data_IF_742360063699
#
_entry.id   IF_742360063699
#
_cell.length_a   1.000
_cell.length_b   1.000
_cell.length_c   1.000
_cell.angle_alpha   90.00
_cell.angle_beta   90.00
_cell.angle_gamma   90.00
#
_symmetry.space_group_name_H-M   'P 1'
#
loop_
_entity.id
_entity.type
_entity.pdbx_description
1 polymer ?
#
# COMPACT_ATOMS: atom_id res chain seq x y z
N UNK A 1 -32.25 -9.37 -3.93
CA UNK A 1 -32.85 -8.21 -2.64
C UNK A 1 -31.38 -8.23 -1.49
N UNK A 2 -30.75 -7.25 -1.37
CA UNK A 2 -29.90 -6.44 -0.65
C UNK A 2 -30.48 -6.24 0.39
N UNK A 3 -29.61 -7.84 1.55
CA UNK A 3 -30.35 -7.09 2.72
C UNK A 3 -29.59 -5.87 3.16
N UNK A 4 -30.27 -5.47 4.06
CA UNK A 4 -30.37 -4.20 4.99
C UNK A 4 -28.57 -4.52 5.54
N UNK A 5 -27.90 -4.06 5.13
CA UNK A 5 -26.72 -4.69 6.11
C UNK A 5 -25.83 -3.11 6.31
N UNK A 6 -25.68 -3.18 7.29
CA UNK A 6 -24.51 -2.05 7.69
C UNK A 6 -23.65 -2.90 8.00
N UNK A 7 -22.63 -2.83 6.65
CA UNK A 7 -21.25 -3.16 7.15
C UNK A 7 -20.57 -2.20 8.33
N UNK A 8 -20.53 -2.91 9.67
CA UNK A 8 -20.34 -2.33 10.30
C UNK A 8 -18.80 -2.20 10.60
N UNK A 9 -18.14 -1.11 10.05
CA UNK A 9 -16.52 -0.94 10.49
C UNK A 9 -16.67 0.03 11.76
N UNK A 10 -15.84 -0.94 12.56
CA UNK A 10 -15.64 -1.40 14.14
C UNK A 10 -14.93 -0.01 14.58
N UNK A 11 -15.37 0.72 15.67
CA UNK A 11 -14.82 1.33 16.11
C UNK A 11 -13.46 1.40 16.20
N UNK A 12 -13.27 2.73 17.07
CA UNK A 12 -11.62 3.04 17.54
C UNK A 12 -11.43 3.45 16.63
N UNK A 13 -11.18 4.55 16.20
CA UNK A 13 -9.88 5.15 16.00
C UNK A 13 -10.14 6.19 14.86
N UNK A 14 -10.75 6.72 14.86
CA UNK A 14 -10.44 8.00 14.21
C UNK A 14 -11.42 9.38 14.64
N UNK A 15 -10.87 9.93 15.37
CA UNK A 15 -11.43 11.62 15.87
C UNK A 15 -12.41 11.03 16.51
N UNK A 16 -12.29 11.36 17.97
CA UNK A 16 -12.97 11.73 19.30
C UNK A 16 -11.93 13.02 19.25
N UNK A 17 -12.58 14.48 18.94
CA UNK A 17 -11.95 15.32 19.24
C UNK A 17 -11.40 15.57 20.62
N UNK A 18 -11.38 14.70 21.59
CA UNK A 18 -10.86 14.83 23.17
C UNK A 18 -9.33 14.50 22.83
N UNK A 19 -8.74 14.97 23.21
CA UNK A 19 -6.90 14.76 23.18
C UNK A 19 -6.39 13.75 23.88
N UNK A 20 -6.96 13.09 24.88
CA UNK A 20 -6.90 11.49 25.35
C UNK A 20 -6.99 10.41 23.98
N UNK A 21 -7.43 10.53 23.52
CA UNK A 21 -7.13 9.16 22.76
C UNK A 21 -6.09 9.32 21.65
N UNK A 22 -4.83 9.00 21.82
CA UNK A 22 -3.38 8.81 21.04
C UNK A 22 -3.97 7.90 19.41
N UNK A 23 -3.78 8.56 18.78
CA UNK A 23 -4.42 7.85 17.55
C UNK A 23 -3.07 6.13 17.27
N UNK A 24 -3.85 5.51 17.55
CA UNK A 24 -3.56 4.48 17.26
C UNK A 24 -3.25 4.15 15.50
N UNK A 25 -2.18 4.22 15.08
CA UNK A 25 -1.30 4.27 13.90
C UNK A 25 -2.52 3.38 13.03
N UNK A 26 -2.01 3.75 11.60
CA UNK A 26 -2.91 2.88 10.73
C UNK A 26 -2.57 1.31 10.61
N UNK A 27 -3.43 0.77 10.22
CA UNK A 27 -3.46 -0.99 10.62
C UNK A 27 -2.63 -0.85 9.01
N UNK A 28 -1.68 -2.13 9.41
CA UNK A 28 -0.89 -2.93 8.10
C UNK A 28 -1.56 -4.16 7.79
N UNK A 29 -1.44 -4.30 6.88
CA UNK A 29 -1.72 -6.47 6.47
C UNK A 29 -0.30 -6.57 5.73
N UNK A 30 0.10 -7.38 6.05
CA UNK A 30 0.87 -8.48 5.64
C UNK A 30 0.09 -9.20 4.92
N UNK A 31 0.68 -9.40 3.95
CA UNK A 31 -0.16 -10.82 3.00
C UNK A 31 1.96 -11.75 2.53
N UNK A 32 1.19 -12.74 3.03
CA UNK A 32 3.01 -13.46 3.09
C UNK A 32 2.76 -14.88 3.66
N UNK A 33 3.90 -15.64 2.70
CA UNK A 33 3.75 -16.58 2.72
C UNK A 33 4.81 -17.23 4.29
N UNK A 34 4.36 -18.41 4.73
CA UNK A 34 4.99 -19.39 6.21
C UNK A 34 5.94 -20.29 5.85
N UNK A 35 6.44 -20.65 6.89
CA UNK A 35 7.40 -21.58 6.07
C UNK A 35 6.99 -22.83 6.61
N UNK A 36 6.14 -23.08 8.27
CA UNK A 36 5.82 -23.91 8.58
C UNK A 36 4.29 -23.83 9.03
N UNK A 37 4.13 -25.20 9.95
CA UNK A 37 2.41 -24.83 9.23
C UNK A 37 2.50 -25.96 11.18
N UNK A 38 2.46 -24.97 12.12
CA UNK A 38 2.37 -25.38 13.54
C UNK A 38 1.52 -26.03 14.05
N UNK A 39 1.50 -27.75 14.35
CA UNK A 39 -0.05 -27.96 15.18
C UNK A 39 0.16 -28.29 16.51
N UNK A 40 -1.19 -28.41 17.42
CA UNK A 40 -1.26 -28.42 18.57
C UNK A 40 -0.97 -29.97 18.84
N UNK A 41 -0.36 -30.47 19.82
CA UNK A 41 -1.10 -31.94 20.00
C UNK A 41 -2.04 -32.99 19.44
N UNK A 42 -3.01 -32.41 19.71
CA UNK A 42 -4.13 -32.62 19.30
C UNK A 42 -4.40 -32.97 17.30
N UNK A 43 -3.27 -32.00 16.67
CA UNK A 43 -3.35 -32.17 15.41
C UNK A 43 -3.93 -30.95 15.03
N UNK A 44 -4.59 -30.09 15.72
CA UNK A 44 -5.30 -28.87 14.93
C UNK A 44 -3.96 -27.93 14.47
N UNK A 45 -4.47 -27.23 13.33
CA UNK A 45 -3.23 -25.80 13.21
C UNK A 45 -3.34 -24.64 14.31
N UNK A 46 -2.43 -24.35 14.86
CA UNK A 46 -2.02 -23.32 15.35
C UNK A 46 -2.84 -21.83 14.60
N UNK A 47 -2.82 -21.76 13.65
CA UNK A 47 -3.47 -20.74 12.28
C UNK A 47 -3.17 -21.01 11.20
N UNK A 48 -4.61 -21.21 10.54
CA UNK A 48 -4.86 -21.77 9.25
C UNK A 48 -4.47 -20.96 8.42
N UNK A 49 -4.31 -21.21 7.25
CA UNK A 49 -3.76 -20.48 6.12
C UNK A 49 -5.13 -19.81 6.02
N UNK A 50 -4.41 -18.20 5.86
CA UNK A 50 -5.52 -17.20 4.82
C UNK A 50 -6.53 -16.53 6.60
N UNK A 51 -6.18 -17.37 7.40
CA UNK A 51 -6.68 -16.48 8.84
C UNK A 51 -6.19 -15.09 9.03
N UNK A 52 -6.53 -14.36 9.32
CA UNK A 52 -6.23 -12.93 10.30
C UNK A 52 -5.99 -12.88 11.24
N UNK A 53 -4.42 -12.60 11.53
CA UNK A 53 -3.76 -12.39 12.83
C UNK A 53 -3.35 -11.01 13.07
N UNK A 54 -3.66 -10.58 14.13
CA UNK A 54 -3.11 -9.20 14.64
C UNK A 54 -1.46 -10.17 15.06
N UNK A 55 -0.22 -9.51 14.88
CA UNK A 55 0.98 -9.77 15.51
C UNK A 55 1.12 -8.76 16.57
N UNK A 56 1.80 -9.11 17.58
CA UNK A 56 1.67 -8.98 19.13
C UNK A 56 3.12 -8.78 19.28
N UNK A 57 4.00 -9.49 19.12
CA UNK A 57 5.58 -10.28 18.93
C UNK A 57 5.96 -10.91 18.58
N UNK A 58 7.41 -11.15 18.26
CA UNK A 58 8.38 -11.28 17.57
C UNK A 58 8.50 -12.86 18.07
N UNK A 59 8.45 -13.48 19.02
CA UNK A 59 8.18 -15.13 19.00
C UNK A 59 7.02 -15.72 19.14
N UNK A 60 5.99 -15.09 18.79
CA UNK A 60 4.63 -15.66 18.44
C UNK A 60 4.62 -15.77 16.46
N UNK A 61 5.13 -14.94 16.39
CA UNK A 61 5.34 -15.02 15.12
C UNK A 61 6.17 -15.85 14.73
N UNK A 62 7.67 -16.01 15.05
CA UNK A 62 8.45 -17.49 14.77
C UNK A 62 7.64 -18.23 15.48
N UNK A 63 6.83 -18.98 16.36
CA UNK A 63 6.13 -19.75 16.69
C UNK A 63 4.88 -20.65 15.61
N UNK A 64 4.71 -19.25 15.11
CA UNK A 64 3.42 -19.72 14.43
C UNK A 64 3.25 -19.85 12.62
N UNK A 65 4.51 -19.01 12.09
CA UNK A 65 4.66 -19.21 11.20
C UNK A 65 6.52 -19.39 10.69
N UNK A 66 7.42 -19.54 11.67
CA UNK A 66 8.26 -20.14 11.38
C UNK A 66 9.71 -18.97 11.53
N UNK A 67 10.85 -19.31 11.82
CA UNK A 67 11.78 -18.44 11.87
C UNK A 67 12.35 -18.26 10.54
N UNK A 68 12.35 -17.18 10.31
CA UNK A 68 12.90 -17.07 8.85
C UNK A 68 12.05 -17.09 7.64
N UNK A 69 10.90 -17.12 7.93
CA UNK A 69 9.50 -16.87 7.48
C UNK A 69 9.18 -15.36 6.38
N UNK A 70 8.77 -15.90 5.45
CA UNK A 70 8.41 -14.32 4.66
C UNK A 70 7.82 -13.34 5.72
N UNK A 71 6.89 -13.78 6.32
CA UNK A 71 5.85 -13.07 7.32
C UNK A 71 6.80 -12.57 8.52
N UNK A 72 8.04 -13.48 8.73
CA UNK A 72 8.77 -13.15 10.17
C UNK A 72 9.73 -12.05 9.49
N UNK A 73 10.42 -12.59 8.65
CA UNK A 73 11.08 -10.82 7.74
C UNK A 73 10.25 -9.28 7.78
N UNK A 74 9.04 -9.63 6.99
CA UNK A 74 8.27 -8.84 6.80
C UNK A 74 7.72 -7.79 8.40
N UNK A 75 7.55 -8.98 8.78
CA UNK A 75 7.44 -8.23 10.41
C UNK A 75 8.15 -7.25 10.94
N UNK A 76 9.45 -8.02 11.10
CA UNK A 76 10.83 -7.05 11.44
C UNK A 76 10.81 -5.89 11.13
N UNK A 77 10.92 -6.06 9.42
CA UNK A 77 10.82 -4.47 8.99
C UNK A 77 9.94 -3.78 9.68
N UNK A 78 8.31 -4.32 9.16
CA UNK A 78 7.59 -3.24 9.57
C UNK A 78 7.48 -2.73 11.38
N UNK A 79 7.92 -3.48 12.10
CA UNK A 79 8.37 -3.07 13.29
C UNK A 79 9.14 -1.98 13.25
N UNK A 80 10.70 -2.43 12.80
CA UNK A 80 11.58 -1.24 12.77
C UNK A 80 11.83 0.05 11.86
N UNK A 81 10.06 -0.01 11.21
CA UNK A 81 9.78 1.05 10.55
C UNK A 81 8.83 1.77 11.48
N UNK A 82 8.73 1.16 12.59
CA UNK A 82 7.66 1.95 13.78
C UNK A 82 6.03 1.76 13.07
N UNK A 83 5.65 0.55 12.50
CA UNK A 83 4.13 0.26 12.31
C UNK A 83 3.94 -0.67 13.82
N UNK A 84 2.58 0.31 14.43
CA UNK A 84 2.52 0.08 15.77
C UNK A 84 1.36 -1.18 15.56
N UNK A 85 0.53 -1.25 14.15
CA UNK A 85 -0.39 -2.08 14.30
C UNK A 85 -0.19 -3.18 12.80
N UNK A 86 0.31 -4.62 13.25
CA UNK A 86 0.43 -4.93 11.83
C UNK A 86 -0.68 -6.35 11.99
N UNK A 87 -1.05 -6.47 11.07
CA UNK A 87 -2.03 -8.04 10.98
C UNK A 87 -1.43 -8.76 9.69
N UNK A 88 -1.80 -10.16 9.63
CA UNK A 88 -1.23 -10.78 9.12
C UNK A 88 -1.48 -11.69 8.57
N UNK A 89 -1.69 -11.90 6.83
CA UNK A 89 -2.57 -13.05 6.20
C UNK A 89 -1.65 -13.79 5.84
N UNK A 90 -1.37 -15.26 6.81
CA UNK A 90 -0.86 -16.17 6.32
C UNK A 90 -1.20 -17.22 4.63
N UNK A 91 -0.34 -16.73 3.98
CA UNK A 91 -0.60 -17.73 2.64
C UNK A 91 0.67 -19.51 2.95
N UNK A 92 -0.01 -19.94 2.24
CA UNK A 92 0.66 -21.64 2.45
C UNK A 92 1.80 -21.52 2.06
N UNK A 93 2.84 -22.49 2.96
CA UNK A 93 3.94 -23.14 2.72
C UNK A 93 4.31 -23.46 1.55
N UNK A 94 3.69 -23.49 0.97
CA UNK A 94 4.00 -24.36 -0.92
C UNK A 94 2.94 -23.73 -1.73
N UNK A 95 2.37 -22.26 -1.51
CA UNK A 95 2.34 -21.20 -2.74
C UNK A 95 3.00 -21.09 -3.64
N UNK A 96 2.47 -21.30 -4.81
CA UNK A 96 2.87 -21.31 -6.17
C UNK A 96 2.59 -19.81 -6.43
N UNK A 97 3.45 -19.09 -7.27
CA UNK A 97 3.26 -18.11 -8.28
C UNK A 97 2.98 -18.16 -9.27
N UNK A 98 1.75 -18.10 -10.07
CA UNK A 98 1.66 -18.27 -11.73
C UNK A 98 1.52 -17.08 -12.44
N UNK A 99 2.54 -16.71 -12.85
CA UNK A 99 2.93 -15.61 -13.59
C UNK A 99 2.08 -15.52 -15.11
N UNK A 100 1.63 -16.99 -15.36
CA UNK A 100 1.10 -17.01 -16.57
C UNK A 100 -0.43 -16.68 -16.85
N UNK A 101 -0.67 -17.45 -15.39
CA UNK A 101 -2.19 -16.92 -15.18
C UNK A 101 -2.47 -16.00 -14.69
N UNK A 102 -1.65 -15.55 -13.80
CA UNK A 102 -1.21 -13.89 -13.03
C UNK A 102 -2.42 -14.49 -11.87
N UNK A 103 -2.15 -15.63 -11.28
CA UNK A 103 -2.68 -16.51 -10.48
C UNK A 103 -1.63 -17.19 -8.78
N UNK A 104 -2.54 -16.87 -7.86
CA UNK A 104 -1.88 -17.63 -6.79
C UNK A 104 -2.27 -18.75 -6.34
N UNK A 105 -1.09 -19.95 -6.52
CA UNK A 105 -1.69 -21.37 -5.84
C UNK A 105 -1.56 -22.03 -5.01
N UNK A 106 -2.21 -22.56 -4.02
CA UNK A 106 -1.72 -23.43 -2.82
C UNK A 106 -0.89 -24.30 -3.07
N UNK A 107 -0.03 -24.39 -4.28
CA UNK A 107 0.77 -25.49 -4.67
C UNK A 107 0.64 -27.34 -4.13
N UNK A 108 -0.98 -27.47 -4.44
CA UNK A 108 -1.46 -28.47 -3.94
C UNK A 108 -1.49 -29.53 -5.69
N UNK A 109 -1.87 -30.47 -5.63
CA UNK A 109 -1.49 -31.45 -7.15
C UNK A 109 -2.97 -30.70 -7.50
N UNK A 110 -4.05 -30.63 -7.36
CA UNK A 110 -5.15 -29.72 -8.27
C UNK A 110 -4.91 -28.21 -7.80
N UNK A 111 -4.20 -27.54 -8.64
CA UNK A 111 -3.90 -26.25 -7.62
C UNK A 111 -5.43 -25.58 -7.80
N UNK A 112 -5.46 -24.44 -6.49
CA UNK A 112 -6.68 -23.62 -6.29
C UNK A 112 -5.92 -22.11 -6.33
N UNK A 113 -6.70 -21.24 -7.13
CA UNK A 113 -6.40 -19.58 -6.53
C UNK A 113 -6.56 -19.42 -5.59
N UNK A 114 -5.63 -18.67 -4.78
CA UNK A 114 -5.94 -18.36 -3.49
C UNK A 114 -5.55 -16.54 -3.45
N UNK A 115 -5.80 -15.83 -4.64
CA UNK A 115 -5.57 -14.61 -4.49
C UNK A 115 -6.92 -13.89 -4.22
N UNK A 116 -8.10 -14.35 -4.35
CA UNK A 116 -8.88 -13.33 -3.97
C UNK A 116 -9.13 -14.00 -2.17
N UNK A 117 -8.82 -15.29 -2.21
CA UNK A 117 -9.20 -14.96 -0.79
C UNK A 117 -8.25 -15.12 -0.01
N UNK A 118 -7.16 -14.68 -0.56
CA UNK A 118 -6.13 -13.54 0.02
C UNK A 118 -6.32 -12.68 0.32
N UNK A 119 -7.19 -11.71 -0.66
CA UNK A 119 -7.43 -10.50 -0.41
C UNK A 119 -8.99 -10.08 0.44
N UNK A 120 -9.53 -11.25 0.11
CA UNK A 120 -10.64 -11.11 1.47
C UNK A 120 -10.47 -11.16 2.87
N UNK A 121 -9.51 -12.37 2.82
CA UNK A 121 -9.19 -12.04 4.24
C UNK A 121 -8.31 -11.32 4.79
N UNK A 122 -7.56 -10.56 4.14
CA UNK A 122 -7.11 -8.77 4.39
C UNK A 122 -8.13 -8.03 4.78
N UNK A 123 -9.63 -7.97 3.92
CA UNK A 123 -10.82 -7.53 4.24
C UNK A 123 -10.94 -7.57 5.82
N UNK A 124 -11.25 -8.32 6.10
CA UNK A 124 -11.38 -8.58 7.31
C UNK A 124 -10.62 -7.82 8.64
N UNK A 125 -9.66 -8.02 8.49
CA UNK A 125 -8.67 -6.50 9.03
C UNK A 125 -8.66 -5.44 9.26
N UNK A 126 -9.95 -4.96 7.81
CA UNK A 126 -9.78 -3.13 7.86
C UNK A 126 -8.30 -2.42 7.49
N UNK A 127 -7.58 -3.05 6.29
CA UNK A 127 -6.46 -2.25 6.68
C UNK A 127 -6.25 -1.40 6.13
N UNK A 128 -5.53 0.10 6.55
CA UNK A 128 -5.59 1.49 6.07
C UNK A 128 -4.09 0.91 4.70
N UNK A 129 -3.51 -0.18 5.32
CA UNK A 129 -2.20 -0.25 3.77
C UNK A 129 -2.14 -2.20 3.93
N UNK A 130 -2.05 -1.61 2.38
CA UNK A 130 -1.83 -3.69 2.43
C UNK A 130 -0.43 -3.76 1.46
N UNK A 131 0.24 -4.92 2.18
CA UNK A 131 1.62 -5.42 1.83
C UNK A 131 1.68 -6.38 1.19
N UNK A 132 1.56 -6.54 -0.28
CA UNK A 132 1.69 -7.95 -0.56
C UNK A 132 2.66 -8.41 -0.61
N UNK A 133 3.20 -9.37 -0.38
CA UNK A 133 5.26 -10.42 -0.28
C UNK A 133 4.96 -10.90 -1.29
N UNK A 134 5.94 -10.72 -2.25
CA UNK A 134 5.67 -11.52 -3.16
C UNK A 134 6.02 -12.66 -2.93
N UNK A 135 6.66 -14.04 -4.07
CA UNK A 135 6.92 -15.05 -4.13
C UNK A 135 8.10 -15.76 -3.06
N UNK A 136 7.79 -16.39 -2.52
CA UNK A 136 9.02 -17.40 -1.61
C UNK A 136 9.61 -16.67 -0.67
N UNK A 137 9.13 -15.46 -0.13
CA UNK A 137 9.92 -14.80 0.18
C UNK A 137 10.61 -13.58 -0.28
N UNK A 138 10.86 -13.88 -1.49
CA UNK A 138 11.79 -12.77 -2.23
C UNK A 138 10.55 -11.99 -2.66
N UNK A 139 10.76 -10.60 -2.10
CA UNK A 139 9.56 -9.56 -2.70
C UNK A 139 10.30 -8.97 -4.14
N UNK A 140 11.21 -9.44 -4.38
CA UNK A 140 10.88 -8.62 -5.78
C UNK A 140 10.17 -9.74 -7.05
N UNK A 141 9.69 -11.04 -6.59
CA UNK A 141 9.12 -11.75 -7.52
C UNK A 141 7.96 -11.37 -8.26
N UNK A 142 7.13 -10.01 -7.78
CA UNK A 142 6.69 -9.04 -8.43
C UNK A 142 6.86 -8.62 -9.98
N UNK A 143 8.02 -9.08 -10.50
CA UNK A 143 8.15 -8.77 -11.50
C UNK A 143 7.98 -9.60 -12.86
N UNK A 144 7.75 -10.93 -12.67
CA UNK A 144 8.03 -11.47 -13.83
C UNK A 144 9.17 -11.80 -14.46
N UNK A 145 9.52 -13.44 -14.81
CA UNK A 145 10.31 -13.29 -15.65
C UNK A 145 10.17 -12.83 -17.54
N UNK A 146 10.71 -11.88 -17.79
CA UNK A 146 10.87 -11.01 -18.83
C UNK A 146 11.55 -11.91 -20.03
N UNK A 147 11.30 -13.05 -20.63
CA UNK A 147 12.04 -12.76 -22.13
C UNK A 147 10.78 -12.02 -22.57
N UNK A 148 11.21 -11.54 -23.63
CA UNK A 148 10.03 -10.72 -24.69
C UNK A 148 9.47 -11.97 -25.88
N UNK A 149 8.28 -12.36 -25.66
CA UNK A 149 7.41 -13.39 -26.60
C UNK A 149 6.92 -15.15 -25.67
N UNK A 150 7.49 -14.54 -23.92
CA UNK A 150 7.20 -15.66 -23.02
C UNK A 150 5.83 -15.31 -22.47
N UNK A 151 5.05 -16.46 -22.10
CA UNK A 151 4.11 -16.26 -21.40
C UNK A 151 4.22 -15.85 -19.91
N UNK A 152 5.56 -15.92 -19.40
CA UNK A 152 5.61 -14.91 -17.94
C UNK A 152 6.09 -13.80 -17.90
N UNK A 153 5.94 -13.27 -18.58
CA UNK A 153 5.62 -11.24 -19.13
C UNK A 153 4.77 -10.67 -17.93
N UNK A 154 3.85 -11.43 -17.31
CA UNK A 154 2.55 -10.98 -16.58
C UNK A 154 2.91 -10.82 -15.25
N UNK A 155 4.20 -10.13 -14.69
CA UNK A 155 4.42 -10.10 -13.42
C UNK A 155 4.48 -8.50 -13.33
N UNK A 156 5.32 -7.56 -12.49
CA UNK A 156 4.62 -5.78 -12.81
C UNK A 156 4.95 -5.21 -14.22
N UNK A 157 5.27 -6.28 -14.84
CA UNK A 157 5.37 -5.90 -16.10
C UNK A 157 4.43 -6.59 -17.11
N UNK A 158 3.65 -4.92 -18.44
CA UNK A 158 3.12 -5.50 -19.24
C UNK A 158 3.97 -5.30 -20.29
N UNK A 159 4.52 -5.74 -21.25
CA UNK A 159 5.28 -5.32 -22.36
C UNK A 159 4.22 -4.33 -23.41
N UNK A 160 3.04 -4.77 -23.41
CA UNK A 160 2.04 -4.24 -24.33
C UNK A 160 0.24 -4.32 -23.46
N UNK A 161 -0.23 -3.36 -24.14
CA UNK A 161 -1.73 -2.86 -24.02
C UNK A 161 -2.53 -4.20 -23.34
N UNK A 162 -1.91 -5.23 -24.35
CA UNK A 162 -3.23 -6.66 -24.38
C UNK A 162 -2.73 -7.83 -22.99
N UNK A 163 -1.63 -6.88 -22.23
CA UNK A 163 -1.11 -7.68 -21.03
C UNK A 163 -0.84 -7.39 -19.64
N UNK A 164 -1.46 -6.00 -20.15
CA UNK A 164 -1.92 -5.31 -18.97
C UNK A 164 -2.63 -5.34 -17.87
N UNK A 165 -3.78 -5.83 -17.98
CA UNK A 165 -4.75 -6.52 -17.22
C UNK A 165 -4.37 -7.90 -16.43
N UNK A 166 -2.98 -8.72 -16.96
CA UNK A 166 -2.59 -9.66 -16.45
C UNK A 166 -1.57 -9.14 -15.51
N UNK A 167 -1.11 -7.73 -15.36
CA UNK A 167 0.05 -7.02 -14.55
C UNK A 167 -0.47 -7.16 -12.88
N UNK A 168 0.25 -8.40 -12.25
CA UNK A 168 0.42 -7.85 -10.88
C UNK A 168 0.03 -6.61 -10.41
N UNK A 169 0.19 -5.16 -10.45
CA UNK A 169 0.04 -4.32 -10.28
C UNK A 169 -1.87 -3.79 -10.78
N UNK A 170 -1.69 -4.30 -11.74
CA UNK A 170 -3.50 -3.85 -12.04
C UNK A 170 -4.21 -5.00 -11.12
N UNK A 171 -4.20 -5.58 -10.87
CA UNK A 171 -4.74 -7.03 -10.16
C UNK A 171 -4.95 -6.89 -8.64
N UNK A 172 -3.66 -6.09 -8.28
CA UNK A 172 -3.59 -5.81 -6.77
C UNK A 172 -4.39 -4.63 -6.42
N UNK A 173 -4.09 -3.94 -7.64
CA UNK A 173 -4.62 -2.53 -7.48
C UNK A 173 -6.90 -2.93 -7.87
N UNK A 174 -6.77 -3.47 -8.41
CA UNK A 174 -8.38 -4.01 -8.80
C UNK A 174 -8.79 -4.32 -7.37
N UNK A 175 -8.20 -5.58 -6.61
CA UNK A 175 -8.51 -6.20 -5.50
C UNK A 175 -8.86 -5.37 -4.37
N UNK A 176 -7.53 -4.22 -4.33
CA UNK A 176 -7.57 -3.20 -3.30
C UNK A 176 -8.49 -1.34 -3.51
N UNK A 177 -8.81 -1.64 -4.89
CA UNK A 177 -10.01 -0.54 -5.10
C UNK A 177 -11.36 -1.42 -4.50
N UNK A 178 -11.62 -2.19 -4.72
CA UNK A 178 -12.63 -3.34 -4.48
C UNK A 178 -12.66 -3.54 -2.61
N UNK A 179 -12.10 -3.76 -2.32
CA UNK A 179 -12.07 -3.81 -0.74
C UNK A 179 -12.18 -2.22 -0.50
N UNK A 180 -11.68 -1.06 -1.00
CA UNK A 180 -11.67 0.25 -0.64
C UNK A 180 -13.12 0.76 -0.56
N UNK A 181 -13.82 0.46 -2.10
CA UNK A 181 -15.26 0.98 -2.18
C UNK A 181 -16.45 -0.05 -1.42
N UNK A 182 -16.10 -1.41 -1.46
CA UNK A 182 -17.08 -1.82 -0.66
C UNK A 182 -16.65 -2.18 1.10
N UNK A 183 -15.36 -1.97 1.71
CA UNK A 183 -15.25 -2.21 3.33
C UNK A 183 -14.84 -1.03 3.87
N UNK A 184 -13.01 -1.20 3.59
CA UNK A 184 -12.25 0.20 4.29
C UNK A 184 -11.47 0.74 3.41
N UNK A 185 -11.55 1.81 3.19
CA UNK A 185 -10.79 2.78 2.43
C UNK A 185 -9.08 2.48 2.58
N UNK A 186 -8.26 1.78 1.68
CA UNK A 186 -6.79 1.47 1.67
C UNK A 186 -6.46 1.36 0.52
N UNK A 187 -5.38 0.93 0.61
CA UNK A 187 -3.93 1.60 -0.71
C UNK A 187 -3.38 0.22 -0.46
N UNK A 188 -2.79 -0.36 -1.56
CA UNK A 188 -1.35 -1.47 -1.33
C UNK A 188 -0.13 -0.66 -1.59
N UNK A 189 1.12 -0.99 -1.37
CA UNK A 189 2.28 -1.01 -1.16
C UNK A 189 3.21 -1.88 -1.63
N UNK A 190 3.39 -1.79 -2.74
CA UNK A 190 4.50 -2.62 -3.50
C UNK A 190 5.84 -2.69 -3.73
N UNK A 191 6.74 -3.85 -3.47
CA UNK A 191 8.18 -3.64 -4.30
C UNK A 191 8.39 -3.86 -5.59
N UNK A 192 9.30 -3.22 -6.38
CA UNK A 192 9.57 -4.16 -7.38
C UNK A 192 11.11 -3.56 -7.66
N UNK A 193 12.13 -4.50 -8.10
CA UNK A 193 13.29 -4.47 -8.22
C UNK A 193 13.29 -3.24 -9.62
N UNK A 194 14.65 -2.70 -9.30
CA UNK A 194 15.19 -2.14 -10.79
C UNK A 194 15.81 -3.19 -11.57
N UNK A 195 14.85 -3.83 -12.83
CA UNK A 195 15.13 -5.03 -13.59
C UNK A 195 15.74 -4.69 -14.73
N UNK A 196 16.70 -5.68 -15.70
CA UNK A 196 16.62 -6.11 -16.52
C UNK A 196 16.43 -7.44 -17.34
N UNK A 197 15.73 -7.96 -17.74
CA UNK A 197 14.89 -9.18 -17.97
C UNK A 197 16.60 -10.05 -18.96
N UNK A 198 17.02 -9.41 -19.11
CA UNK A 198 18.00 -10.49 -20.18
C UNK A 198 19.19 -10.54 -18.89
N UNK A 199 19.35 -10.22 -18.04
CA UNK A 199 20.59 -10.71 -16.84
C UNK A 199 19.59 -11.44 -15.86
N UNK A 200 20.62 -12.97 -15.55
CA UNK A 200 20.00 -13.85 -14.95
C UNK A 200 20.40 -13.76 -13.62
N UNK A 201 21.68 -13.08 -13.03
CA UNK A 201 21.87 -12.79 -11.96
C UNK A 201 22.25 -11.43 -11.47
N UNK A 202 21.07 -11.40 -11.09
CA UNK A 202 21.12 -9.43 -10.38
C UNK A 202 21.89 -9.79 -8.75
N UNK A 203 21.86 -10.06 -8.20
CA UNK A 203 22.70 -10.50 -7.00
C UNK A 203 24.34 -10.67 -7.22
N UNK A 204 24.49 -10.89 -8.44
CA UNK A 204 25.97 -10.74 -8.48
C UNK A 204 26.53 -9.82 -9.02
N UNK A 205 25.68 -8.99 -9.88
CA UNK A 205 26.06 -7.60 -10.53
C UNK A 205 26.92 -6.70 -9.42
N UNK A 206 27.61 -5.97 -10.17
CA UNK A 206 28.88 -4.92 -9.26
C UNK A 206 28.00 -4.01 -9.52
N UNK A 207 28.13 -2.67 -8.90
CA UNK A 207 27.48 -1.23 -8.83
C UNK A 207 27.36 -0.24 -9.54
N UNK A 208 28.27 -0.53 -10.65
CA UNK A 208 28.12 -0.31 -11.76
C UNK A 208 27.11 -1.16 -12.94
N UNK A 209 27.11 -1.97 -12.93
CA UNK A 209 26.40 -3.18 -13.49
C UNK A 209 25.03 -3.04 -12.95
N UNK A 210 24.61 -2.40 -11.89
CA UNK A 210 23.30 -2.13 -11.15
C UNK A 210 22.52 -0.93 -11.70
N UNK A 211 23.40 -0.06 -11.84
CA UNK A 211 23.35 1.26 -12.36
C UNK A 211 22.85 1.51 -14.09
N UNK A 212 23.47 0.52 -14.67
CA UNK A 212 23.27 0.58 -16.39
C UNK A 212 21.77 -0.25 -16.32
N UNK A 213 21.45 -0.99 -15.10
CA UNK A 213 20.44 -1.94 -15.82
C UNK A 213 19.35 -1.19 -14.89
N UNK A 214 19.32 -0.40 -14.06
CA UNK A 214 18.70 0.88 -13.52
C UNK A 214 18.03 1.48 -14.49
N UNK A 215 19.03 2.31 -15.33
CA UNK A 215 18.46 3.13 -16.76
C UNK A 215 17.85 2.41 -17.84
N UNK A 216 17.99 1.00 -17.94
CA UNK A 216 17.41 -0.13 -19.04
C UNK A 216 16.06 -0.50 -18.58
N UNK A 217 16.07 -1.01 -17.50
CA UNK A 217 15.27 -1.57 -16.70
C UNK A 217 13.85 -0.77 -16.80
N UNK A 218 13.57 0.19 -16.71
CA UNK A 218 12.54 1.26 -16.55
C UNK A 218 11.67 1.87 -17.31
N UNK A 219 12.18 1.36 -18.96
CA UNK A 219 11.44 1.16 -20.22
C UNK A 219 10.36 0.42 -20.34
N UNK A 220 10.66 -0.77 -19.73
CA UNK A 220 9.97 -2.07 -19.27
C UNK A 220 8.78 -1.87 -18.18
N UNK A 221 8.64 -1.34 -17.61
CA UNK A 221 7.99 -0.96 -16.46
C UNK A 221 6.24 -0.82 -17.11
N UNK A 222 5.41 -0.87 -16.08
CA UNK A 222 4.20 -0.32 -16.78
C UNK A 222 4.05 1.39 -15.97
N UNK A 223 3.37 1.81 -16.87
CA UNK A 223 3.23 3.21 -16.90
C UNK A 223 1.91 2.84 -16.37
N UNK A 224 1.90 4.75 -15.50
CA UNK A 224 0.71 4.81 -14.87
C UNK A 224 -0.39 5.06 -15.70
N UNK A 225 0.49 5.67 -16.89
CA UNK A 225 -0.74 6.13 -17.72
C UNK A 225 -1.60 5.39 -18.73
N UNK A 226 -1.26 3.98 -18.53
CA UNK A 226 -1.93 2.80 -19.19
C UNK A 226 -3.27 2.80 -18.79
N UNK A 227 -3.99 2.43 -19.96
CA UNK A 227 -5.55 2.76 -19.26
C UNK A 227 -6.07 1.79 -18.43
N UNK A 228 -5.31 0.77 -18.57
CA UNK A 228 -5.43 -1.08 -17.39
C UNK A 228 -5.54 0.15 -15.92
N UNK A 229 -4.87 0.80 -15.48
CA UNK A 229 -4.38 2.01 -13.97
C UNK A 229 -5.78 2.63 -14.49
N UNK A 230 -5.94 3.20 -15.12
CA UNK A 230 -6.64 4.77 -15.18
C UNK A 230 -7.62 5.50 -13.94
N UNK A 231 -8.35 4.20 -13.10
CA UNK A 231 -9.48 4.02 -12.04
C UNK A 231 -8.55 3.28 -10.99
N UNK A 232 -7.64 2.29 -11.52
CA UNK A 232 -6.89 1.39 -10.05
C UNK A 232 -5.93 1.70 -9.61
N UNK A 233 -5.37 2.46 -10.81
CA UNK A 233 -3.63 2.97 -10.43
C UNK A 233 -3.79 3.60 -8.77
N UNK A 234 -4.89 4.42 -8.91
CA UNK A 234 -4.59 5.99 -6.84
C UNK A 234 -4.57 4.64 -6.04
N UNK A 235 -4.92 2.71 -5.78
CA UNK A 235 -5.23 2.21 -4.75
C UNK A 235 -3.47 1.66 -5.15
N UNK A 236 -2.79 1.73 -5.56
CA UNK A 236 -1.50 1.25 -5.35
C UNK A 236 -0.11 2.15 -5.36
N UNK A 237 0.51 1.90 -4.76
CA UNK A 237 1.91 3.04 -4.50
C UNK A 237 3.45 1.36 -4.77
N UNK A 238 3.83 2.06 -5.55
CA UNK A 238 5.23 1.02 -5.85
C UNK A 238 6.37 2.07 -5.70
N UNK A 239 7.71 1.03 -4.86
CA UNK A 239 8.43 1.33 -4.44
C UNK A 239 9.89 0.17 -5.23
N UNK A 240 10.77 1.33 -6.14
CA UNK A 240 11.96 0.52 -6.76
C UNK A 240 13.24 0.96 -6.17
N UNK A 241 13.46 -0.43 -4.74
CA UNK A 241 14.59 0.30 -3.96
C UNK A 241 15.03 -0.87 -3.09
N UNK A 242 16.26 -1.59 -2.96
CA UNK A 242 16.98 -2.93 -2.12
C UNK A 242 17.52 -2.20 -1.43
N UNK A 243 16.77 -2.22 0.05
CA UNK A 243 17.41 -1.85 1.65
C UNK A 243 17.55 -2.77 1.90
N UNK A 244 18.45 -2.75 3.06
CA UNK A 244 18.92 -3.88 4.26
C UNK A 244 18.79 -3.08 5.48
N UNK A 245 17.87 -3.25 6.05
CA UNK A 245 16.87 -3.27 7.21
C UNK A 245 18.05 -3.26 8.50
N UNK A 246 17.84 -2.38 9.04
CA UNK A 246 18.35 -1.84 10.68
C UNK A 246 17.93 -3.63 11.52
N UNK A 247 19.03 -4.35 12.45
CA UNK A 247 18.44 -5.28 13.10
C UNK A 247 18.17 -6.86 12.11
N UNK A 248 18.36 -6.46 10.89
CA UNK A 248 18.49 -7.53 9.56
C UNK A 248 19.55 -8.71 9.70
N UNK A 249 19.59 -9.72 9.99
CA UNK A 249 20.55 -10.39 10.16
C UNK A 249 21.50 -10.59 8.86
N UNK A 250 22.64 -10.39 8.76
CA UNK A 250 23.58 -10.62 7.60
C UNK A 250 23.13 -10.77 6.56
N UNK A 251 22.82 -12.88 7.17
CA UNK A 251 22.05 -13.77 6.29
C UNK A 251 21.01 -13.80 5.13
N UNK A 252 20.22 -12.57 5.45
CA UNK A 252 19.36 -12.27 4.51
C UNK A 252 19.20 -10.94 4.08
N UNK A 253 20.25 -10.86 3.58
CA UNK A 253 20.79 -9.68 2.45
C UNK A 253 19.78 -8.46 2.49
N UNK A 254 19.72 -7.89 1.09
CA UNK A 254 18.70 -6.87 0.90
C UNK A 254 17.55 -7.43 0.52
N UNK A 255 16.59 -6.56 1.17
CA UNK A 255 14.93 -6.75 1.12
C UNK A 255 14.58 -5.59 0.10
N UNK A 256 13.28 -5.66 -0.51
CA UNK A 256 12.66 -4.65 -1.26
C UNK A 256 12.11 -3.08 -0.30
N UNK A 257 11.87 -1.93 -0.56
CA UNK A 257 11.19 -1.11 -0.61
C UNK A 257 10.06 -1.05 0.37
N UNK A 258 9.33 -2.18 0.47
CA UNK A 258 7.84 -2.03 0.33
C UNK A 258 7.07 -1.87 1.73
N UNK A 259 7.85 -2.56 2.68
CA UNK A 259 7.49 -2.59 4.16
C UNK A 259 8.71 -1.04 4.74
N UNK A 260 9.39 -1.10 4.31
CA UNK A 260 9.75 0.47 4.33
C UNK A 260 9.10 1.58 4.29
N UNK A 261 8.77 1.64 3.16
CA UNK A 261 7.74 2.75 2.85
C UNK A 261 6.31 2.42 3.72
N UNK A 262 5.65 1.20 3.47
CA UNK A 262 4.85 1.29 4.59
C UNK A 262 4.71 1.60 6.72
N UNK A 263 5.66 1.57 6.19
CA UNK A 263 6.03 1.66 7.98
C UNK A 263 6.67 3.61 7.75
N UNK A 264 6.85 3.60 6.89
CA UNK A 264 7.62 5.10 6.69
C UNK A 264 5.74 6.15 6.66
N UNK A 265 5.21 5.44 6.01
CA UNK A 265 3.65 5.89 5.65
C UNK A 265 3.01 5.77 7.23
N UNK A 266 2.51 4.68 7.47
CA UNK A 266 2.04 4.74 8.83
C UNK A 266 2.42 5.11 10.00
N UNK A 267 3.36 5.77 10.11
CA UNK A 267 4.09 6.75 11.17
C UNK A 267 3.70 8.18 10.86
N UNK A 268 3.19 8.77 9.81
CA UNK A 268 3.23 9.78 9.07
C UNK A 268 1.38 10.59 9.42
N UNK A 269 0.94 11.65 9.59
CA UNK A 269 -0.26 11.78 9.19
C UNK A 269 -0.88 11.47 8.02
N UNK A 270 -2.11 11.84 7.96
CA UNK A 270 -2.53 11.64 6.22
C UNK A 270 -2.45 12.36 5.29
N UNK A 271 -1.54 13.85 6.18
CA UNK A 271 -1.53 14.92 5.32
C UNK A 271 0.08 15.22 5.24
N UNK A 272 1.09 14.43 5.57
CA UNK A 272 2.49 14.52 5.32
C UNK A 272 2.88 13.73 4.21
N UNK A 273 3.58 13.95 3.50
CA UNK A 273 3.73 13.29 2.39
C UNK A 273 5.87 12.54 2.83
N UNK A 274 5.91 11.22 2.07
CA UNK A 274 7.31 10.74 2.67
C UNK A 274 8.01 11.14 1.50
N UNK A 275 7.86 12.24 0.61
CA UNK A 275 9.00 13.44 0.27
C UNK A 275 10.04 13.96 1.22
N UNK A 276 11.16 13.51 0.85
CA UNK A 276 12.07 13.86 1.75
C UNK A 276 12.55 13.69 3.08
N UNK A 277 11.58 12.60 3.31
CA UNK A 277 12.14 11.06 4.76
C UNK A 277 12.55 10.42 4.74
N UNK A 278 13.04 10.12 6.19
CA UNK A 278 14.14 9.70 6.25
C UNK A 278 13.76 8.02 5.99
N UNK A 279 14.44 7.43 5.46
CA UNK A 279 14.14 6.02 6.21
C UNK A 279 14.91 4.79 7.64
N UNK A 280 13.97 5.35 8.33
CA UNK A 280 14.46 4.90 9.51
C UNK A 280 15.06 3.90 10.31
N UNK A 281 14.44 2.83 9.35
CA UNK A 281 14.66 1.63 9.54
C UNK A 281 15.82 0.97 8.47
N UNK A 282 16.31 1.49 7.96
CA UNK A 282 17.54 1.04 6.63
C UNK A 282 18.75 1.96 6.79
N UNK A 283 19.72 0.29 7.03
CA UNK A 283 20.89 0.63 6.96
C UNK A 283 21.59 1.27 6.01
N UNK A 284 21.00 0.69 4.93
CA UNK A 284 22.26 0.88 3.81
C UNK A 284 20.82 0.70 2.53
N UNK A 285 21.37 1.07 1.42
CA UNK A 285 20.69 0.89 -0.14
C UNK A 285 21.70 0.24 -0.91
N UNK A 286 20.93 -0.73 -1.69
CA UNK A 286 21.94 -1.39 -2.34
C UNK A 286 22.86 -0.91 -3.50
N UNK A 287 22.19 0.03 -3.92
CA UNK A 287 22.38 1.54 -5.13
C UNK A 287 21.72 2.57 -4.84
N UNK A 288 22.15 3.74 -5.34
CA UNK A 288 22.09 4.93 -5.22
C UNK A 288 21.49 5.83 -6.42
N UNK A 289 19.80 6.08 -7.03
CA UNK A 289 19.63 6.38 -7.98
C UNK A 289 20.58 7.28 -8.43
N UNK A 290 20.92 7.67 -9.73
CA UNK A 290 21.20 8.87 -10.33
C UNK A 290 19.90 9.91 -10.03
N UNK A 291 19.97 11.23 -10.60
CA UNK A 291 19.04 12.42 -11.13
C UNK A 291 18.33 11.70 -11.78
N UNK A 292 18.71 11.53 -12.96
CA UNK A 292 17.98 11.27 -14.05
C UNK A 292 16.94 9.67 -13.83
N UNK A 293 17.78 9.19 -13.54
CA UNK A 293 16.93 7.79 -12.95
C UNK A 293 15.79 8.00 -12.28
N UNK A 294 16.11 8.65 -10.66
CA UNK A 294 14.79 9.14 -9.96
C UNK A 294 13.79 9.68 -10.92
N UNK A 295 13.89 10.75 -11.99
CA UNK A 295 13.24 11.53 -12.66
C UNK A 295 12.20 10.33 -13.50
N UNK A 296 12.98 9.22 -14.32
CA UNK A 296 12.43 8.27 -14.85
C UNK A 296 11.83 7.33 -14.16
N UNK A 297 11.76 7.16 -13.04
CA UNK A 297 10.73 6.82 -12.00
C UNK A 297 9.80 7.24 -11.88
N UNK A 298 9.83 8.40 -11.77
CA UNK A 298 8.53 9.42 -10.99
C UNK A 298 7.87 9.41 -12.26
N UNK A 299 8.11 9.58 -13.38
CA UNK A 299 7.43 9.67 -14.55
C UNK A 299 6.26 8.33 -14.74
N UNK A 300 7.45 7.56 -14.11
CA UNK A 300 6.39 5.81 -14.23
C UNK A 300 5.29 6.08 -13.15
N UNK A 301 5.32 6.97 -12.17
CA UNK A 301 4.54 6.94 -10.68
C UNK A 301 5.67 6.08 -10.27
N UNK A 302 6.74 5.35 -9.77
CA UNK A 302 6.91 4.45 -8.99
C UNK A 302 8.15 5.44 -8.38
N UNK A 303 8.31 4.61 -7.02
CA UNK A 303 8.78 5.73 -5.69
C UNK A 303 10.32 5.15 -5.80
N UNK A 304 10.91 5.92 -5.35
CA UNK A 304 12.54 5.49 -4.94
C UNK A 304 13.25 5.87 -3.76
N UNK A 305 14.16 5.07 -3.37
CA UNK A 305 15.32 6.01 -2.03
C UNK A 305 16.70 6.38 -3.00
N UNK A 306 16.64 7.61 -2.21
CA UNK A 306 18.08 7.82 -2.66
C UNK A 306 18.80 8.43 -1.39
N UNK A 307 20.49 8.35 -1.36
CA UNK A 307 21.02 8.96 -0.52
C UNK A 307 21.05 10.62 -0.39
N UNK A 308 20.73 11.30 0.74
CA UNK A 308 20.80 12.55 0.37
C UNK A 308 21.96 13.08 1.20
N UNK A 309 22.02 14.73 1.57
CA UNK A 309 23.87 15.11 1.57
C UNK A 309 24.08 15.01 2.61
N UNK A 310 23.39 14.27 3.35
CA UNK A 310 24.27 13.57 4.59
C UNK A 310 24.45 12.08 4.76
N UNK A 311 24.10 11.69 3.30
CA UNK A 311 24.04 9.89 3.24
C UNK A 311 23.30 8.83 3.86
N UNK A 312 22.34 9.38 3.99
CA UNK A 312 20.70 8.82 4.74
C UNK A 312 19.89 8.59 3.55
N UNK A 313 19.31 7.28 3.77
CA UNK A 313 18.42 7.20 2.93
C UNK A 313 17.19 8.11 2.90
N UNK A 314 17.00 8.55 2.06
CA UNK A 314 15.71 9.29 1.79
C UNK A 314 14.79 9.01 0.91
N UNK A 315 13.24 9.06 0.90
CA UNK A 315 12.30 8.97 -0.18
C UNK A 315 12.41 9.90 -1.07
N UNK A 316 12.79 9.78 -2.36
CA UNK A 316 12.64 10.45 -3.65
C UNK A 316 11.14 11.45 -3.78
N UNK A 317 10.48 10.73 -3.50
CA UNK A 317 8.85 11.10 -4.17
C UNK A 317 7.50 10.25 -3.39
N UNK A 318 6.42 11.07 -2.99
CA UNK A 318 5.30 9.85 -2.52
C UNK A 318 4.51 9.53 -3.67
N UNK A 319 4.37 8.83 -4.84
CA UNK A 319 3.45 8.97 -5.90
C UNK A 319 2.62 7.76 -5.67
N UNK A 320 1.36 7.65 -6.21
CA UNK A 320 0.71 6.51 -6.46
C UNK A 320 0.82 6.09 -8.03
N UNK A 321 0.28 5.17 -8.80
CA UNK A 321 0.29 4.61 -9.93
C UNK A 321 -1.15 5.28 -10.54
N UNK A 322 -1.80 6.06 -10.15
CA UNK A 322 -2.72 6.96 -10.90
C UNK A 322 -1.95 7.57 -11.85
N UNK A 323 -2.58 7.86 -13.16
CA UNK A 323 -2.47 8.72 -14.23
C UNK A 323 -1.42 10.26 -13.86
N UNK A 324 -1.32 10.39 -15.02
CA UNK A 324 -0.37 11.55 -14.55
C UNK A 324 -1.17 12.73 -14.57
N UNK A 325 -2.42 12.82 -15.30
CA UNK A 325 -3.50 13.85 -15.02
C UNK A 325 -4.43 13.57 -14.24
N UNK A 326 -4.01 12.89 -12.77
CA UNK A 326 -5.27 12.45 -12.08
C UNK A 326 -4.70 13.36 -10.80
N UNK A 327 -5.76 13.64 -10.03
CA UNK A 327 -5.78 14.14 -8.73
C UNK A 327 -4.92 13.83 -7.92
N UNK A 328 -4.98 12.44 -8.29
CA UNK A 328 -4.43 11.28 -6.71
C UNK A 328 -3.51 10.71 -7.28
N UNK A 329 -2.30 11.91 -7.69
CA UNK A 329 -0.83 11.18 -8.17
C UNK A 329 -0.48 11.26 -7.08
N UNK A 330 -0.49 11.71 -5.78
CA UNK A 330 0.17 11.86 -4.54
C UNK A 330 -0.23 10.98 -3.40
N UNK A 331 0.43 9.92 -2.93
CA UNK A 331 -0.19 9.68 -1.58
C UNK A 331 -0.65 10.25 -0.47
N UNK A 332 0.07 11.54 -0.33
CA UNK A 332 -0.83 12.29 0.96
C UNK A 332 -2.28 12.77 0.42
N UNK A 333 -2.25 12.88 -1.19
CA UNK A 333 -3.76 13.78 -1.20
C UNK A 333 -4.71 12.12 -1.38
N UNK A 334 -4.41 11.19 -1.37
CA UNK A 334 -5.34 9.81 -1.21
C UNK A 334 -5.01 9.44 -0.07
N UNK A 335 -4.45 9.81 0.79
CA UNK A 335 -4.80 9.36 2.52
C UNK A 335 -5.81 10.86 2.95
N UNK A 336 -5.18 11.78 2.58
CA UNK A 336 -6.54 12.80 2.95
C UNK A 336 -8.04 12.54 2.22
N UNK A 337 -7.92 11.90 1.18
CA UNK A 337 -9.47 11.64 0.71
C UNK A 337 -10.17 10.20 1.61
N UNK A 338 -8.81 9.09 1.52
CA UNK A 338 -9.67 8.25 2.33
C UNK A 338 -9.83 8.50 3.97
N UNK A 339 -9.34 8.90 4.34
CA UNK A 339 -9.58 9.66 5.42
C UNK A 339 -10.94 10.73 6.03
N UNK A 340 -11.19 11.51 5.09
CA UNK A 340 -12.51 12.28 4.73
C UNK A 340 -13.76 11.51 4.27
N UNK A 341 -13.16 10.51 3.57
CA UNK A 341 -14.45 9.52 3.32
C UNK A 341 -14.40 8.17 4.50
N UNK A 342 -13.86 8.39 4.80
CA UNK A 342 -13.97 7.02 6.64
C UNK A 342 -14.64 8.28 7.53
N UNK A 343 -14.33 9.47 7.69
CA UNK A 343 -14.99 10.31 8.57
C UNK A 343 -16.71 10.69 8.40
N UNK A 344 -16.84 10.68 6.95
CA UNK A 344 -18.08 11.14 6.78
C UNK A 344 -19.04 9.72 6.84
N UNK A 345 -17.95 8.75 6.82
CA UNK A 345 -19.01 7.19 6.63
C UNK A 345 -19.39 7.04 8.48
N UNK A 346 -18.47 7.07 9.16
CA UNK A 346 -18.39 7.60 10.60
C UNK A 346 -19.65 8.04 11.26
N UNK A 347 -19.61 9.20 10.82
CA UNK A 347 -20.62 10.54 10.95
C UNK A 347 -21.73 10.07 10.73
N UNK A 348 -22.21 9.87 9.43
CA UNK A 348 -23.27 9.39 9.09
C UNK A 348 -23.80 8.13 9.04
N UNK A 349 -23.15 6.89 9.83
CA UNK A 349 -23.51 5.54 10.12
C UNK A 349 -24.62 5.96 11.37
N UNK A 350 -24.58 6.84 12.28
CA UNK A 350 -25.99 7.05 13.52
C UNK A 350 -27.27 7.27 12.52
N UNK A 351 -27.38 8.05 11.59
CA UNK A 351 -27.82 8.35 10.76
C UNK A 351 -28.67 6.84 10.23
N UNK A 352 -28.32 6.04 9.67
CA UNK A 352 -28.72 5.02 9.05
C UNK A 352 -29.83 4.53 10.00
N UNK A 353 -31.50 4.27 9.65
CA UNK A 353 -32.39 3.41 10.19
C UNK A 353 -33.42 4.94 11.29
N UNK A 354 -32.77 5.72 11.01
CA UNK A 354 -33.50 7.01 11.28
C UNK A 354 -34.63 7.57 10.64
N UNK A 355 -35.89 8.12 10.92
CA UNK A 355 -36.57 9.03 9.54
C UNK A 355 -36.29 10.18 9.50
N UNK A 356 -36.24 9.96 7.89
CA UNK A 356 -35.66 11.30 7.21
C UNK A 356 -36.66 12.61 6.89
N UNK A 357 -36.61 12.81 8.96
CA UNK A 357 -37.39 14.52 8.91
C UNK A 357 -36.00 15.54 8.71
N UNK A 358 -37.23 16.62 8.54
CA UNK A 358 -35.75 17.67 8.45
C UNK A 358 -35.03 17.83 9.52
N UNK A 359 -35.12 17.19 10.84
CA UNK A 359 -34.51 17.50 12.04
C UNK A 359 -32.85 16.55 11.75
N UNK A 360 -33.51 15.18 11.20
CA UNK A 360 -32.55 14.20 10.94
C UNK A 360 -31.72 14.74 9.89
N UNK A 361 -31.77 15.26 8.91
CA UNK A 361 -31.45 15.87 7.93
C UNK A 361 -30.27 17.02 7.92
N UNK A 362 -30.63 18.27 8.80
CA UNK A 362 -30.33 19.36 9.28
C UNK A 362 -28.95 18.96 10.24
N UNK A 363 -29.24 17.60 11.32
CA UNK A 363 -28.17 16.94 12.03
C UNK A 363 -27.03 16.20 11.75
N UNK A 364 -27.78 15.78 10.22
CA UNK A 364 -26.24 14.58 9.27
C UNK A 364 -25.83 16.32 8.66
N UNK A 365 -25.90 16.93 8.58
CA UNK A 365 -24.99 18.00 7.51
C UNK A 365 -24.62 18.45 8.40
N UNK A 366 -24.68 19.03 9.86
CA UNK A 366 -24.04 19.83 10.84
C UNK A 366 -22.87 19.10 11.03
N UNK A 367 -23.06 17.14 11.39
CA UNK A 367 -22.50 16.38 11.79
C UNK A 367 -21.15 16.59 10.82
N UNK A 368 -21.22 16.17 9.51
CA UNK A 368 -20.22 16.52 8.28
C UNK A 368 -19.72 17.63 8.51
N UNK A 369 -20.55 18.58 8.04
CA UNK A 369 -19.55 20.34 8.32
C UNK A 369 -18.47 20.10 9.70
N UNK A 370 -19.16 19.16 10.93
CA UNK A 370 -18.32 19.31 11.93
C UNK A 370 -16.61 18.24 11.94
N UNK A 371 -17.02 17.25 10.92
CA UNK A 371 -15.95 16.55 10.52
C UNK A 371 -15.18 17.04 9.64
N UNK A 372 -15.57 18.11 8.35
CA UNK A 372 -14.94 18.15 7.48
C UNK A 372 -14.00 19.62 8.14
N UNK A 373 -14.31 20.23 9.24
CA UNK A 373 -14.10 21.53 9.80
C UNK A 373 -12.82 21.01 10.64
N UNK A 374 -13.20 20.34 11.47
CA UNK A 374 -11.79 19.24 12.05
C UNK A 374 -10.76 19.25 10.83
N UNK A 375 -10.93 18.17 9.83
CA UNK A 375 -9.68 18.02 9.05
C UNK A 375 -8.88 19.41 8.56
N UNK A 376 -9.59 20.61 8.19
CA UNK A 376 -9.71 21.64 8.06
C UNK A 376 -8.76 22.36 9.94
N UNK A 377 -8.83 22.49 10.18
CA UNK A 377 -8.11 22.93 11.43
C UNK A 377 -6.87 21.68 11.81
N UNK A 378 -6.78 20.95 11.40
CA UNK A 378 -5.72 19.94 11.35
C UNK A 378 -4.50 20.23 10.23
N UNK A 379 -5.08 21.00 9.55
CA UNK A 379 -4.00 21.59 8.19
C UNK A 379 -4.32 20.23 7.41
N UNK A 380 -5.28 19.33 7.29
CA UNK A 380 -5.35 18.89 6.01
C UNK A 380 -6.35 18.72 4.77
N UNK A 381 -6.87 19.42 5.12
CA UNK A 381 -7.91 20.42 4.06
C UNK A 381 -7.46 21.80 4.20
N UNK A 382 -7.78 22.46 3.13
CA UNK A 382 -7.78 23.79 2.32
C UNK A 382 -8.52 23.93 2.84
N UNK A 383 -10.53 23.76 1.54
CA UNK A 383 -11.13 23.81 1.86
C UNK A 383 -12.37 22.45 1.67
N UNK A 384 -13.40 22.74 1.78
CA UNK A 384 -14.27 21.54 1.61
C UNK A 384 -15.94 22.18 1.68
N UNK A 385 -16.16 21.44 0.77
CA UNK A 385 -18.09 22.00 0.07
C UNK A 385 -18.99 20.10 -0.22
N UNK A 386 -19.62 20.57 0.15
CA UNK A 386 -20.70 19.35 0.18
C UNK A 386 -21.93 19.74 0.14
N UNK A 387 -22.88 18.56 -0.61
CA UNK A 387 -23.98 18.56 -0.93
C UNK A 387 -24.97 17.23 -0.67
N UNK A 388 -26.09 17.58 -0.01
CA UNK A 388 -26.85 16.19 0.29
C UNK A 388 -27.89 16.00 -0.74
N UNK A 389 -28.03 14.96 -1.18
CA UNK A 389 -29.10 14.78 -2.15
C UNK A 389 -30.01 13.88 -2.04
N UNK A 390 -31.67 13.88 -1.35
CA UNK A 390 -32.65 12.98 -0.57
C UNK A 390 -33.12 11.79 -1.80
N UNK A 391 -33.35 11.17 -2.21
CA UNK A 391 -33.72 9.82 -2.96
C UNK A 391 -35.06 8.96 -1.85
N UNK A 392 -36.20 9.64 -2.07
CA UNK A 392 -37.50 9.01 -0.88
C UNK A 392 -37.42 7.70 -2.12
N UNK A 393 -37.27 8.08 -2.80
CA UNK A 393 -38.19 6.54 -3.72
C UNK A 393 -36.74 5.54 -3.39
N UNK A 394 -35.61 5.59 -3.01
CA UNK A 394 -34.68 4.46 -2.87
C UNK A 394 -34.15 4.55 -1.49
N UNK A 395 -34.94 5.01 -0.59
CA UNK A 395 -34.54 5.17 0.77
C UNK A 395 -33.14 5.87 1.40
N UNK A 396 -32.62 6.85 0.20
CA UNK A 396 -31.15 6.74 -0.10
C UNK A 396 -30.83 8.18 0.26
N UNK A 397 -30.09 8.45 0.87
CA UNK A 397 -29.16 10.20 0.90
C UNK A 397 -27.85 9.72 0.25
N UNK A 398 -27.99 10.81 -0.48
CA UNK A 398 -26.10 10.76 -1.53
C UNK A 398 -25.34 12.12 -1.29
N UNK A 399 -24.51 11.70 -0.74
CA UNK A 399 -23.33 12.62 -0.35
C UNK A 399 -22.25 13.17 -1.52
N UNK A 400 -22.76 14.25 -1.97
CA UNK A 400 -21.78 14.72 -2.75
C UNK A 400 -20.49 15.54 -2.07
N UNK A 401 -19.32 15.34 -1.92
CA UNK A 401 -18.37 16.24 -1.66
C UNK A 401 -16.82 16.44 -2.43
N UNK A 402 -16.91 17.77 -2.45
CA UNK A 402 -15.60 18.40 -2.65
C UNK A 402 -14.62 18.76 -1.55
N UNK A 403 -13.47 18.69 -1.58
CA UNK A 403 -12.44 18.83 -0.84
C UNK A 403 -11.03 19.43 -1.91
N UNK A 404 -10.61 20.15 -1.38
CA UNK A 404 -9.02 20.93 -1.44
C UNK A 404 -8.20 20.57 -0.78
N UNK A 405 -7.60 19.76 -0.58
CA UNK A 405 -6.05 18.85 0.20
C UNK A 405 -5.57 19.68 0.28
N UNK A 406 -4.45 19.85 1.51
CA UNK A 406 -2.95 20.80 1.54
C UNK A 406 -2.20 20.12 0.37
N UNK A 407 -1.41 20.90 -0.19
CA UNK A 407 -0.68 21.01 -1.18
C UNK A 407 0.90 20.49 -0.57
N UNK A 408 1.41 19.60 -0.92
CA UNK A 408 3.23 19.53 -0.67
C UNK A 408 3.56 20.32 -1.22
N UNK A 409 5.08 20.59 -0.04
CA UNK A 409 6.02 21.71 -0.73
C UNK A 409 6.86 20.98 -1.13
N UNK A 410 7.45 20.68 -2.58
CA UNK A 410 7.98 20.10 -3.32
C UNK A 410 9.16 20.40 -3.50
N UNK A 411 9.08 21.94 -3.65
CA UNK A 411 10.58 22.62 -4.08
C UNK A 411 10.84 24.22 -3.26
N UNK A 412 11.32 24.16 -3.31
CA UNK A 412 12.31 25.72 -2.50
C UNK A 412 13.61 26.08 -3.36
N UNK A 413 13.07 27.16 -4.31
CA UNK A 413 13.88 27.57 -4.74
C UNK A 413 14.38 29.40 -3.47
N UNK A 414 16.25 29.17 -3.46
CA UNK A 414 16.33 30.25 -2.92
C UNK A 414 17.22 30.93 -4.23
N UNK A 415 16.94 32.25 -4.40
CA UNK A 415 17.88 32.95 -4.93
C UNK A 415 18.94 34.18 -4.25
N UNK A 416 20.41 34.12 -4.20
CA UNK A 416 21.36 34.97 -3.54
C UNK A 416 21.61 35.85 -4.50
N UNK A 417 21.50 36.99 -3.83
CA UNK A 417 22.10 37.87 -4.35
C UNK A 417 23.31 38.66 -3.84
N UNK A 418 24.64 39.00 -4.35
CA UNK A 418 25.78 39.50 -3.88
C UNK A 418 25.95 40.71 -4.07
N UNK A 419 26.17 41.80 -3.15
CA UNK A 419 26.00 42.99 -3.80
C UNK A 419 27.45 43.52 -2.90
N UNK A 420 28.32 43.58 -3.75
CA UNK A 420 29.99 43.93 -3.56
C UNK A 420 30.23 45.43 -4.16
#
# INVERSE_FOLDING_TARGET
MALPGVKTIIKDRFYSISRQDIPVGPRVCLIAQRTINPVHANGTQYVQDLDVVQATTESDIITAFGENSPIHKGFIELIAGGAERIYIVPLPAATVWDHVNGIITDGAATPVSIFDAAFAAAEAAQPDIIIPWGRGGNPNDWQGTATPGDDEEYGFYANNSSNATKSWAVKIATAVKDIAENSHPCFAVMGVKPWNPSTANYESMTPSQVGTHLGAGFSTLLSRDNAALSEVGRHVVVISAEVKPVNYPTAWGYTNGATTLAAAISRMSSFTSPVNKTAYNVSSIRYNPTRSQQLALSDLGVNCLALNFNKVPTFVEGLTLAGSSSDYTRVSTMRIVTEASLLIRQVCQKFIGEPSTIQTRNSMETAITSALRGMQQLGALLDSDFAVSYIPAENKAFIDLVITPAFELKNIEVQVAINL
#
